data_IF_343592667147
#
_entry.id   IF_343592667147
#
_cell.length_a   1.000
_cell.length_b   1.000
_cell.length_c   1.000
_cell.angle_alpha   90.00
_cell.angle_beta   90.00
_cell.angle_gamma   90.00
#
_symmetry.space_group_name_H-M   'P 1'
#
loop_
_entity.id
_entity.type
_entity.pdbx_description
1 polymer ?
#
# COMPACT_ATOMS: atom_id res chain seq x y z
N UNK A 1 -5.93 32.64 -11.69
CA UNK A 1 -6.10 31.33 -12.01
C UNK A 1 -5.38 30.70 -10.71
N UNK A 2 -6.19 29.97 -9.78
CA UNK A 2 -5.34 28.78 -9.00
C UNK A 2 -5.09 27.93 -9.89
N UNK A 3 -4.02 27.25 -9.82
CA UNK A 3 -3.68 26.14 -10.72
C UNK A 3 -3.95 25.01 -9.33
N UNK A 4 -4.93 24.10 -10.41
CA UNK A 4 -4.97 22.60 -9.70
C UNK A 4 -4.05 22.49 -9.66
N UNK A 5 -4.14 22.04 -8.25
CA UNK A 5 -3.07 20.78 -7.92
C UNK A 5 -2.96 19.94 -8.98
N UNK A 6 -1.56 19.32 -9.87
CA UNK A 6 -0.92 18.12 -10.51
C UNK A 6 -1.21 16.64 -9.57
N UNK A 7 -2.07 16.49 -8.86
CA UNK A 7 -2.50 15.77 -7.41
C UNK A 7 -2.77 14.52 -8.17
N UNK A 8 -1.97 13.85 -8.06
CA UNK A 8 -1.69 12.09 -8.48
C UNK A 8 -3.06 10.99 -7.72
N UNK A 9 -3.37 10.22 -7.92
CA UNK A 9 -4.83 9.60 -7.59
C UNK A 9 -4.36 8.78 -5.72
N UNK A 10 -5.30 9.36 -5.41
CA UNK A 10 -5.87 9.30 -3.58
C UNK A 10 -6.19 7.82 -3.85
N UNK A 11 -5.79 7.01 -2.96
CA UNK A 11 -6.19 5.35 -2.64
C UNK A 11 -6.26 5.43 -0.84
N UNK A 12 -6.68 4.67 -0.22
CA UNK A 12 -6.68 4.03 0.95
C UNK A 12 -7.21 2.60 1.18
N UNK A 13 -6.64 1.40 1.42
CA UNK A 13 -6.87 0.00 1.60
C UNK A 13 -6.24 -0.98 2.72
N UNK A 14 -6.56 -2.12 2.94
CA UNK A 14 -5.97 -3.03 3.66
C UNK A 14 -4.72 -3.92 2.77
N UNK A 15 -3.84 -3.57 3.15
CA UNK A 15 -2.59 -4.28 2.52
C UNK A 15 -2.36 -5.96 3.16
N UNK A 16 -3.10 -6.02 4.47
CA UNK A 16 -3.17 -7.38 4.95
C UNK A 16 -4.41 -7.20 5.90
N UNK A 17 -5.12 -8.38 5.94
CA UNK A 17 -6.21 -8.66 6.66
C UNK A 17 -5.75 -9.44 7.87
N UNK A 18 -6.08 -9.35 9.29
CA UNK A 18 -5.25 -9.99 10.17
C UNK A 18 -5.98 -11.31 10.10
N UNK A 19 -5.20 -12.71 10.64
CA UNK A 19 -6.07 -13.38 11.01
C UNK A 19 -6.93 -14.61 9.75
N UNK A 20 -6.88 -14.05 8.63
CA UNK A 20 -7.00 -14.27 7.64
C UNK A 20 -5.66 -15.05 6.85
N UNK A 21 -5.62 -16.02 5.85
CA UNK A 21 -4.64 -16.76 5.22
C UNK A 21 -5.11 -15.89 3.44
N UNK A 22 -3.86 -15.76 3.12
CA UNK A 22 -3.77 -15.16 2.14
C UNK A 22 -3.79 -16.14 0.63
N UNK A 23 -3.76 -15.49 -0.47
CA UNK A 23 -3.55 -16.53 -1.71
C UNK A 23 -2.79 -17.47 -1.85
N UNK A 24 -1.10 -17.21 -1.10
CA UNK A 24 0.08 -17.81 -0.65
C UNK A 24 -0.25 -18.83 0.64
N UNK A 25 -1.46 -18.77 1.40
CA UNK A 25 -1.55 -19.71 2.84
C UNK A 25 -1.56 -18.56 4.09
N UNK A 26 -0.34 -17.64 3.61
CA UNK A 26 -0.25 -17.01 5.19
C UNK A 26 -0.68 -16.29 5.96
N UNK A 27 -0.41 -16.25 7.26
CA UNK A 27 -1.49 -15.59 8.04
C UNK A 27 -0.66 -14.20 8.55
N UNK A 28 -0.96 -13.16 8.49
CA UNK A 28 -0.45 -11.96 9.19
C UNK A 28 -1.19 -12.10 10.35
N UNK A 29 -0.74 -11.67 11.84
CA UNK A 29 -1.17 -11.77 13.10
C UNK A 29 -1.06 -10.47 13.41
N UNK A 30 -1.82 -9.80 14.22
CA UNK A 30 -1.96 -8.62 14.83
C UNK A 30 -0.64 -8.73 15.42
N UNK A 31 0.24 -7.15 15.45
CA UNK A 31 1.11 -7.03 15.86
C UNK A 31 2.62 -7.36 14.93
N UNK A 32 2.33 -7.68 14.20
CA UNK A 32 3.69 -8.45 13.30
C UNK A 32 4.26 -7.47 12.71
N UNK A 33 3.52 -5.65 12.39
CA UNK A 33 4.78 -4.42 11.68
C UNK A 33 4.65 -3.71 13.07
N UNK A 34 4.48 -4.02 14.39
CA UNK A 34 4.34 -3.29 15.56
C UNK A 34 5.86 -2.48 15.48
N UNK A 35 7.08 -3.37 15.30
CA UNK A 35 8.58 -2.63 15.30
C UNK A 35 8.95 -2.02 14.36
N UNK A 36 8.13 -2.38 13.20
CA UNK A 36 9.02 -1.94 11.89
C UNK A 36 8.70 -0.63 11.30
N UNK A 37 7.09 0.01 11.56
CA UNK A 37 6.74 0.49 10.81
C UNK A 37 6.89 2.31 10.97
N UNK A 38 8.49 2.14 11.48
CA UNK A 38 9.29 3.28 11.58
C UNK A 38 9.58 3.86 10.45
N UNK A 39 9.86 3.13 9.54
CA UNK A 39 10.99 3.76 7.94
C UNK A 39 9.65 3.89 7.20
N UNK A 40 10.52 4.74 5.80
CA UNK A 40 9.32 5.04 4.73
C UNK A 40 8.96 3.75 3.82
N UNK A 41 8.24 3.41 3.85
CA UNK A 41 7.58 2.62 3.20
C UNK A 41 7.80 2.82 1.76
N UNK A 42 8.19 2.21 0.43
CA UNK A 42 8.01 2.28 -0.96
C UNK A 42 6.62 2.32 -1.54
N UNK A 43 5.94 2.84 -2.11
CA UNK A 43 4.94 2.82 -3.36
C UNK A 43 5.22 2.04 -4.11
N UNK A 44 5.29 0.42 -4.60
CA UNK A 44 5.79 0.01 -5.80
C UNK A 44 4.70 -0.27 -6.61
N UNK A 45 4.97 -0.30 -8.03
CA UNK A 45 4.10 -0.95 -8.88
C UNK A 45 4.75 -2.52 -9.06
N UNK A 46 3.93 -3.44 -8.72
CA UNK A 46 3.90 -5.13 -9.42
C UNK A 46 5.58 -5.37 -8.47
N UNK A 47 6.17 -5.14 -7.35
CA UNK A 47 6.99 -5.23 -6.24
C UNK A 47 8.19 -4.72 -6.95
N UNK A 48 8.34 -3.56 -8.25
CA UNK A 48 9.17 -2.83 -9.19
C UNK A 48 10.21 -1.82 -8.87
N UNK A 49 9.30 -0.66 -9.35
CA UNK A 49 10.09 0.68 -9.35
C UNK A 49 8.64 1.14 -8.80
N UNK A 50 9.28 2.40 -7.96
CA UNK A 50 8.27 3.56 -7.48
C UNK A 50 7.69 4.41 -7.86
N UNK A 51 6.56 4.47 -7.72
CA UNK A 51 5.15 4.94 -8.38
C UNK A 51 4.38 6.08 -7.30
N UNK A 52 4.90 6.03 -6.41
CA UNK A 52 4.37 7.44 -5.24
C UNK A 52 4.60 7.25 -4.19
N UNK A 53 3.98 7.68 -2.97
CA UNK A 53 4.11 7.88 -1.70
C UNK A 53 2.87 7.33 -1.19
N UNK A 54 3.21 6.24 -0.18
CA UNK A 54 2.76 5.77 0.96
C UNK A 54 2.53 7.15 2.47
N UNK A 55 1.63 7.76 2.53
CA UNK A 55 1.21 9.19 3.36
C UNK A 55 1.36 8.12 4.98
N UNK A 56 0.36 6.97 4.79
CA UNK A 56 0.29 6.69 6.69
C UNK A 56 -0.05 4.84 6.26
N UNK A 57 0.51 4.12 7.15
CA UNK A 57 0.39 2.46 7.68
C UNK A 57 0.40 2.68 8.91
N UNK A 58 -0.50 2.05 9.41
CA UNK A 58 -0.98 1.74 10.32
C UNK A 58 -1.92 0.05 10.71
N UNK A 59 -1.58 -0.36 11.88
CA UNK A 59 -2.64 -1.83 12.54
C UNK A 59 -3.28 -1.20 12.87
N UNK A 60 -4.84 -1.83 12.63
CA UNK A 60 -5.84 -1.34 13.26
C UNK A 60 -6.68 -2.74 13.71
N UNK A 61 -7.60 -2.61 14.27
CA UNK A 61 -8.54 -3.73 14.67
C UNK A 61 -8.50 -4.93 13.20
N UNK A 62 -8.77 -4.45 12.60
CA UNK A 62 -9.25 -5.60 11.11
C UNK A 62 -7.55 -5.75 10.73
N UNK A 63 -6.82 -5.22 10.02
CA UNK A 63 -5.62 -5.23 9.69
C UNK A 63 -4.38 -4.18 9.74
N UNK A 64 -3.35 -4.46 8.54
CA UNK A 64 -2.59 -3.05 8.02
C UNK A 64 -3.48 -2.20 7.25
N UNK A 65 -3.60 -1.25 7.84
CA UNK A 65 -4.62 0.07 6.84
C UNK A 65 -3.24 0.62 6.29
N UNK A 66 -3.26 0.70 4.54
CA UNK A 66 -2.15 2.16 3.83
C UNK A 66 -3.29 3.35 3.33
N UNK A 67 -2.75 4.20 3.38
CA UNK A 67 -3.04 5.34 2.47
C UNK A 67 -2.15 5.71 2.33
N UNK A 68 -2.00 6.64 0.80
CA UNK A 68 -1.43 6.80 -0.23
C UNK A 68 -1.42 7.36 -1.31
N UNK A 69 -1.08 7.91 -1.82
CA UNK A 69 -0.95 8.57 -3.59
C UNK A 69 -0.39 8.00 -4.21
N UNK A 70 -0.81 7.91 -5.64
CA UNK A 70 0.45 7.47 -7.00
C UNK A 70 0.54 8.72 -7.45
N UNK A 71 1.22 8.87 -7.83
CA UNK A 71 2.31 9.94 -8.75
C UNK A 71 2.11 9.84 -10.09
N UNK A 72 2.35 8.58 -10.32
CA UNK A 72 2.54 8.42 -11.70
C UNK A 72 1.43 8.11 -12.54
N UNK A 73 1.35 8.96 -13.89
CA UNK A 73 -0.02 8.96 -14.82
C UNK A 73 -0.50 7.24 -14.71
N UNK A 74 0.34 6.25 -15.56
CA UNK A 74 -0.06 5.05 -16.06
C UNK A 74 -1.03 4.21 -15.19
N UNK A 75 -0.20 4.44 -13.93
CA UNK A 75 -0.14 3.32 -12.58
C UNK A 75 -1.62 3.90 -11.93
N UNK A 76 -2.18 5.64 -12.02
CA UNK A 76 -3.53 5.43 -11.57
C UNK A 76 -4.36 5.53 -12.14
N UNK A 77 -4.16 5.53 -13.28
CA UNK A 77 -5.22 4.96 -13.98
C UNK A 77 -5.83 3.96 -14.68
N UNK A 78 -4.66 2.99 -14.64
CA UNK A 78 -4.95 1.68 -14.12
C UNK A 78 -5.64 1.18 -12.87
N UNK A 79 -5.85 1.52 -11.87
CA UNK A 79 -6.11 1.33 -10.49
C UNK A 79 -7.51 2.36 -10.64
N UNK A 80 -7.76 3.51 -11.48
CA UNK A 80 -9.11 4.62 -11.18
C UNK A 80 -10.12 3.19 -12.06
N UNK A 81 -9.59 2.86 -13.59
CA UNK A 81 -10.33 1.89 -14.65
C UNK A 81 -10.59 0.31 -13.16
N UNK A 82 -10.20 0.08 -12.33
CA UNK A 82 -10.42 -1.04 -11.72
C UNK A 82 -9.81 -2.36 -12.43
N UNK A 83 -8.78 -2.16 -13.20
CA UNK A 83 -7.86 -3.34 -13.61
C UNK A 83 -7.14 -3.69 -12.40
N UNK A 84 -6.33 -2.72 -11.38
CA UNK A 84 -5.83 -3.41 -10.10
C UNK A 84 -6.96 -2.92 -9.48
N UNK A 85 -7.10 -4.05 -8.26
CA UNK A 85 -8.19 -4.12 -7.29
C UNK A 85 -7.78 -4.16 -6.30
N UNK A 86 -6.41 -4.84 -5.77
CA UNK A 86 -5.79 -4.96 -4.34
C UNK A 86 -4.72 -4.29 -3.81
N UNK A 87 -4.16 -4.52 -3.18
CA UNK A 87 -3.08 -4.09 -2.50
C UNK A 87 -2.12 -5.87 -2.16
N UNK A 88 -0.78 -5.29 -2.55
CA UNK A 88 0.18 -6.25 -1.67
C UNK A 88 1.62 -6.13 -0.73
N UNK A 89 1.65 -6.38 0.42
CA UNK A 89 2.62 -6.23 1.15
C UNK A 89 3.87 -7.55 0.76
N UNK A 90 5.16 -6.98 0.33
CA UNK A 90 6.42 -7.39 0.66
C UNK A 90 7.13 -6.71 1.88
N UNK A 91 8.02 -7.63 1.94
CA UNK A 91 9.69 -6.72 3.22
C UNK A 91 10.32 -8.06 2.87
N UNK A 92 11.50 -6.79 2.91
CA UNK A 92 13.07 -7.39 3.10
C UNK A 92 13.55 -8.12 4.12
N UNK A 93 13.38 -9.98 4.09
CA UNK A 93 14.03 -10.50 5.55
C UNK A 93 15.65 -9.58 5.66
N UNK A 94 16.07 -9.00 6.77
CA UNK A 94 17.51 -9.03 7.05
C UNK A 94 18.32 -10.08 6.58
N UNK A 95 19.61 -10.37 6.20
CA UNK A 95 20.19 -11.70 6.05
C UNK A 95 20.40 -11.83 7.44
#
# INVERSE_FOLDING_TARGET
MKGRSRGGLGFAGYAAVFDRPDLGGDVIKRGAFREGLGGRVPLLWEHGRAVGRIERVEEDAKGLRVIGRIGEARAGEAVARGDVRGLSVGYLNPA
#
